data_IF_870178014798
#
_entry.id   IF_870178014798
#
_cell.length_a   1.000
_cell.length_b   1.000
_cell.length_c   1.000
_cell.angle_alpha   90.00
_cell.angle_beta   90.00
_cell.angle_gamma   90.00
#
_symmetry.space_group_name_H-M   'P 1'
#
loop_
_entity.id
_entity.type
_entity.pdbx_description
1 polymer ?
#
# COMPACT_ATOMS: atom_id res chain seq x y z
N UNK A 1 -7.15 47.36 -21.28
CA UNK A 1 -8.65 47.45 -21.15
C UNK A 1 -8.85 47.48 -20.33
N UNK A 2 -9.16 48.92 -19.66
CA UNK A 2 -10.43 49.20 -18.40
C UNK A 2 -11.58 49.51 -18.85
N UNK A 3 -12.53 48.16 -18.49
CA UNK A 3 -13.96 48.19 -18.27
C UNK A 3 -14.24 48.81 -17.05
N UNK A 4 -15.20 50.19 -16.92
CA UNK A 4 -16.23 50.27 -16.06
C UNK A 4 -16.98 49.65 -16.00
N UNK A 5 -17.05 48.87 -15.00
CA UNK A 5 -17.99 47.96 -14.62
C UNK A 5 -18.66 48.37 -13.11
N UNK A 6 -19.65 49.70 -13.36
CA UNK A 6 -20.68 50.27 -12.43
C UNK A 6 -21.15 49.58 -11.75
N UNK A 7 -20.40 48.59 -10.72
CA UNK A 7 -20.95 48.09 -9.45
C UNK A 7 -20.93 48.68 -8.49
N UNK A 8 -21.60 49.16 -8.04
CA UNK A 8 -21.86 50.04 -6.30
C UNK A 8 -20.62 49.15 -5.48
N UNK A 9 -20.09 50.21 -4.44
CA UNK A 9 -19.17 48.89 -3.60
C UNK A 9 -20.44 48.58 -2.51
N UNK A 10 -21.85 49.20 -2.26
CA UNK A 10 -22.95 48.37 -1.71
C UNK A 10 -23.33 46.98 -1.82
N UNK A 11 -23.22 46.70 -3.53
CA UNK A 11 -23.69 45.85 -4.28
C UNK A 11 -22.46 44.16 -4.05
N UNK A 12 -20.91 44.40 -3.56
CA UNK A 12 -20.16 43.92 -3.78
C UNK A 12 -19.79 43.43 -1.83
N UNK A 13 -20.29 44.22 -1.04
CA UNK A 13 -20.08 44.08 0.19
C UNK A 13 -21.12 43.40 1.13
N UNK A 14 -20.71 42.72 1.77
CA UNK A 14 -21.16 41.11 2.43
C UNK A 14 -22.39 41.86 3.78
N UNK A 15 -22.07 42.64 4.24
CA UNK A 15 -22.83 43.75 5.03
C UNK A 15 -24.11 44.66 4.95
N UNK A 16 -23.92 44.90 3.32
CA UNK A 16 -24.81 46.02 3.01
C UNK A 16 -26.36 45.24 2.38
N UNK A 17 -27.33 45.93 2.75
CA UNK A 17 -28.89 45.49 2.24
C UNK A 17 -29.22 45.09 0.64
N UNK A 18 -28.43 45.48 -0.01
CA UNK A 18 -28.08 45.33 -1.89
C UNK A 18 -27.35 44.76 -2.13
N UNK A 19 -26.77 43.51 -1.09
CA UNK A 19 -25.71 42.30 -1.70
C UNK A 19 -25.77 41.37 -2.66
N UNK A 20 -25.65 41.57 -3.71
CA UNK A 20 -25.49 40.88 -4.69
C UNK A 20 -24.22 39.56 -4.87
N UNK A 21 -24.78 38.04 -5.02
CA UNK A 21 -23.88 37.47 -4.49
C UNK A 21 -22.92 36.58 -5.88
N UNK A 22 -23.76 36.83 -6.98
CA UNK A 22 -23.37 36.85 -8.25
C UNK A 22 -22.46 37.61 -8.95
N UNK A 23 -22.68 39.13 -8.94
CA UNK A 23 -21.85 40.43 -9.10
C UNK A 23 -20.37 39.82 -8.22
N UNK A 24 -20.52 39.64 -6.93
CA UNK A 24 -19.31 39.74 -6.02
C UNK A 24 -18.56 38.30 -6.66
N UNK A 25 -19.03 37.44 -6.82
CA UNK A 25 -17.85 36.55 -7.00
C UNK A 25 -17.26 36.53 -8.51
N UNK A 26 -17.78 37.26 -9.39
CA UNK A 26 -17.07 38.02 -10.27
C UNK A 26 -16.86 38.98 -10.76
N UNK A 27 -16.45 39.98 -9.39
CA UNK A 27 -15.93 41.16 -9.50
C UNK A 27 -14.52 41.02 -8.69
N UNK A 28 -13.52 41.81 -9.48
CA UNK A 28 -12.33 41.73 -8.82
C UNK A 28 -11.74 42.72 -7.40
N UNK A 29 -12.63 42.95 -7.09
CA UNK A 29 -13.02 43.79 -5.64
C UNK A 29 -13.68 43.34 -4.22
N UNK A 30 -13.79 41.85 -4.47
CA UNK A 30 -14.19 40.86 -3.24
C UNK A 30 -13.85 41.93 -1.94
N UNK A 31 -14.48 42.55 -0.67
CA UNK A 31 -14.13 42.62 0.65
C UNK A 31 -14.55 42.03 1.47
N UNK A 32 -13.38 41.25 2.03
CA UNK A 32 -14.10 40.50 3.19
C UNK A 32 -14.21 41.69 4.28
N UNK A 33 -15.44 41.32 5.37
CA UNK A 33 -15.94 42.51 6.02
C UNK A 33 -14.89 42.55 7.36
N UNK A 34 -13.64 41.96 7.37
CA UNK A 34 -12.45 41.75 8.48
C UNK A 34 -11.28 41.55 7.80
N UNK A 35 -10.57 42.75 7.66
CA UNK A 35 -9.21 43.11 7.30
C UNK A 35 -8.25 42.04 7.26
N UNK A 36 -8.38 41.73 8.77
CA UNK A 36 -7.73 40.66 9.33
C UNK A 36 -7.75 39.21 9.06
N UNK A 37 -8.86 38.92 8.29
CA UNK A 37 -9.43 37.31 8.72
C UNK A 37 -8.26 36.50 7.80
N UNK A 38 -7.90 35.18 8.09
CA UNK A 38 -7.43 33.90 8.18
C UNK A 38 -8.30 33.80 6.08
N UNK A 39 -7.97 33.43 5.45
CA UNK A 39 -8.22 33.29 3.98
C UNK A 39 -7.28 32.06 3.85
N UNK A 40 -8.63 30.99 3.33
CA UNK A 40 -8.42 29.50 3.10
C UNK A 40 -8.90 29.17 1.75
N UNK A 41 -7.89 28.45 1.00
CA UNK A 41 -8.24 28.18 -0.25
C UNK A 41 -9.40 26.71 -0.62
N UNK A 42 -9.66 26.03 0.68
CA UNK A 42 -10.39 25.01 0.69
C UNK A 42 -10.86 24.84 1.79
N UNK A 43 -12.37 24.20 1.80
CA UNK A 43 -13.15 24.24 3.16
C UNK A 43 -12.41 23.07 4.07
N UNK A 44 -11.33 22.28 3.51
CA UNK A 44 -10.34 20.98 4.50
C UNK A 44 -9.33 22.31 5.12
N UNK A 45 -8.96 22.90 4.15
CA UNK A 45 -7.95 23.79 4.79
C UNK A 45 -8.74 24.62 6.03
N UNK A 46 -9.75 24.96 5.94
CA UNK A 46 -10.42 25.71 7.28
C UNK A 46 -10.77 24.34 8.06
N UNK A 47 -11.62 23.72 7.55
CA UNK A 47 -11.93 22.26 9.00
C UNK A 47 -10.50 21.94 9.71
N UNK A 48 -9.69 21.38 9.19
CA UNK A 48 -8.27 21.43 10.06
C UNK A 48 -7.79 22.30 10.45
N UNK A 49 -7.78 23.70 10.31
CA UNK A 49 -7.36 24.96 10.62
C UNK A 49 -8.57 24.80 12.27
N UNK A 50 -9.90 24.19 12.52
CA UNK A 50 -10.54 24.75 12.95
C UNK A 50 -9.98 23.86 14.04
N UNK A 51 -9.99 22.20 13.50
CA UNK A 51 -9.93 21.12 14.21
C UNK A 51 -8.29 21.13 15.03
N UNK A 52 -7.44 21.49 14.36
CA UNK A 52 -5.89 21.35 14.49
C UNK A 52 -5.18 23.00 14.49
N UNK A 53 -5.86 23.50 16.06
CA UNK A 53 -5.36 24.97 16.05
C UNK A 53 -3.49 25.49 15.36
N UNK A 54 -3.75 26.14 14.65
CA UNK A 54 -2.83 26.82 13.89
C UNK A 54 -1.48 25.86 13.02
N UNK A 55 -2.35 24.49 12.25
CA UNK A 55 -1.22 23.87 11.52
C UNK A 55 -1.62 24.36 10.27
N UNK A 56 -2.33 25.17 9.86
CA UNK A 56 -2.29 25.51 8.43
C UNK A 56 -1.73 26.70 8.57
N UNK A 57 -1.30 27.16 7.92
CA UNK A 57 -0.82 28.25 7.51
C UNK A 57 -2.15 29.09 6.29
N UNK A 58 -2.59 30.28 6.91
CA UNK A 58 -4.15 31.03 6.09
C UNK A 58 -2.78 31.79 4.57
N UNK A 59 -3.80 31.75 4.02
CA UNK A 59 -2.97 32.12 2.42
C UNK A 59 -2.83 33.53 2.59
N UNK A 60 -1.48 34.12 2.00
CA UNK A 60 -1.37 34.92 2.13
C UNK A 60 0.21 35.38 3.22
N UNK A 61 0.68 34.18 3.76
CA UNK A 61 1.44 33.99 5.06
C UNK A 61 2.57 33.09 3.99
N UNK A 62 3.67 33.13 2.90
CA UNK A 62 4.62 32.69 2.34
C UNK A 62 5.90 32.79 3.54
N UNK A 63 6.02 34.02 4.20
CA UNK A 63 6.96 33.61 4.60
C UNK A 63 7.07 33.00 5.75
N UNK A 64 5.95 33.06 6.83
CA UNK A 64 6.15 32.22 7.88
C UNK A 64 5.58 30.64 7.20
N UNK A 65 5.55 30.40 6.06
CA UNK A 65 5.59 28.61 5.44
C UNK A 65 7.08 28.36 5.45
N UNK A 66 7.66 29.54 4.79
CA UNK A 66 9.21 29.35 4.10
C UNK A 66 10.15 29.30 6.23
N UNK A 67 9.45 29.66 6.86
CA UNK A 67 10.40 29.48 8.38
C UNK A 67 9.60 28.09 9.09
N UNK A 68 9.09 27.90 9.00
CA UNK A 68 8.30 27.09 9.57
C UNK A 68 9.09 25.34 8.78
N UNK A 69 9.67 25.30 7.20
CA UNK A 69 9.90 24.46 6.64
C UNK A 69 11.11 24.35 7.08
N UNK A 70 11.61 25.41 6.65
CA UNK A 70 13.64 25.62 7.73
C UNK A 70 13.35 25.06 8.71
N UNK A 71 12.52 25.42 9.69
CA UNK A 71 12.77 25.17 11.28
C UNK A 71 12.48 23.64 11.03
N UNK A 72 12.18 22.77 10.31
CA UNK A 72 11.15 21.48 10.64
C UNK A 72 12.51 20.48 9.51
N UNK A 73 13.30 21.29 8.39
CA UNK A 73 14.60 20.60 7.93
C UNK A 73 15.62 20.72 8.77
N UNK A 74 16.27 22.00 9.38
CA UNK A 74 17.00 21.83 10.42
C UNK A 74 16.79 21.04 11.95
N UNK A 75 15.52 20.67 12.28
CA UNK A 75 15.24 19.64 13.55
C UNK A 75 15.69 18.61 12.67
N UNK A 76 15.20 17.74 11.60
CA UNK A 76 15.23 16.58 11.05
C UNK A 76 16.38 16.35 10.59
N UNK A 77 17.68 17.28 10.33
CA UNK A 77 18.71 16.90 10.00
C UNK A 77 20.12 17.01 11.12
N UNK A 78 19.19 17.56 12.14
CA UNK A 78 19.95 17.40 13.88
C UNK A 78 19.98 16.09 14.30
N UNK A 79 18.23 15.73 14.22
CA UNK A 79 17.98 14.48 14.26
C UNK A 79 18.55 13.29 13.50
N UNK A 80 18.80 13.27 12.24
CA UNK A 80 19.23 12.54 11.18
C UNK A 80 21.21 12.45 11.52
N UNK A 81 21.96 13.58 12.12
CA UNK A 81 23.24 13.45 12.88
C UNK A 81 22.99 12.83 13.74
N UNK A 82 22.31 13.03 14.74
CA UNK A 82 22.19 11.93 15.96
C UNK A 82 21.90 11.06 15.58
N UNK A 83 21.22 10.26 15.09
CA UNK A 83 20.91 9.13 14.54
C UNK A 83 22.24 8.28 13.62
N UNK A 84 22.63 9.14 12.77
CA UNK A 84 24.19 8.41 12.50
C UNK A 84 25.29 8.42 13.25
N UNK A 85 25.37 9.11 14.33
CA UNK A 85 26.33 9.34 15.17
C UNK A 85 26.27 8.08 16.41
N UNK A 86 25.11 7.92 16.85
CA UNK A 86 24.08 6.64 17.18
C UNK A 86 24.69 5.18 16.61
N UNK A 87 24.39 5.23 15.32
CA UNK A 87 24.58 4.20 14.65
C UNK A 87 25.66 4.24 14.37
N UNK A 88 26.78 5.28 14.19
CA UNK A 88 28.27 4.70 13.44
C UNK A 88 29.26 4.16 15.67
N UNK A 89 28.46 4.66 16.81
CA UNK A 89 28.89 4.29 17.87
C UNK A 89 28.42 2.92 18.24
N UNK A 90 27.34 2.52 17.97
CA UNK A 90 26.44 0.93 17.35
C UNK A 90 27.52 -0.04 16.80
N UNK A 91 28.05 0.82 15.70
CA UNK A 91 28.78 -0.47 14.61
C UNK A 91 30.27 0.07 14.67
N UNK A 92 30.69 0.74 15.56
CA UNK A 92 32.27 0.85 15.42
C UNK A 92 32.62 -0.49 15.75
N UNK A 93 32.14 -1.29 16.93
CA UNK A 93 32.78 -2.65 16.76
C UNK A 93 32.57 -3.45 16.37
N UNK A 94 31.73 -2.91 15.44
CA UNK A 94 31.14 -4.64 14.67
C UNK A 94 32.48 -4.33 12.96
N UNK A 95 33.23 -3.16 12.81
CA UNK A 95 33.62 -2.83 11.68
C UNK A 95 34.79 -3.94 11.33
N UNK A 96 34.92 -5.23 11.71
CA UNK A 96 35.52 -6.16 11.45
C UNK A 96 34.34 -7.01 10.40
N UNK A 97 34.62 -7.63 9.13
CA UNK A 97 34.27 -8.74 8.75
C UNK A 97 34.18 -9.40 9.64
N UNK A 98 33.02 -9.69 10.71
CA UNK A 98 32.71 -11.06 11.56
C UNK A 98 32.60 -12.24 10.53
N UNK A 99 33.00 -13.25 10.96
CA UNK A 99 32.73 -14.52 10.09
C UNK A 99 31.24 -14.96 10.55
N UNK A 100 30.49 -14.68 9.10
CA UNK A 100 29.03 -14.99 9.21
C UNK A 100 28.67 -16.65 9.40
N UNK A 101 28.29 -16.86 10.55
CA UNK A 101 27.92 -18.65 10.39
C UNK A 101 27.29 -18.43 9.51
N UNK A 102 26.73 -19.75 8.44
CA UNK A 102 25.83 -19.73 7.49
C UNK A 102 24.54 -19.80 7.99
N UNK A 103 23.93 -19.14 7.87
CA UNK A 103 22.51 -19.62 8.08
C UNK A 103 22.28 -20.77 7.88
N UNK A 104 21.03 -21.71 9.03
CA UNK A 104 21.23 -23.11 9.16
C UNK A 104 20.36 -23.22 7.65
N UNK A 105 21.10 -24.24 6.86
CA UNK A 105 20.34 -24.58 5.92
C UNK A 105 19.16 -25.14 5.98
N UNK A 106 17.56 -24.43 6.08
CA UNK A 106 16.57 -24.88 5.57
C UNK A 106 16.63 -25.50 5.06
N UNK A 107 16.67 -27.28 5.30
CA UNK A 107 15.94 -28.13 4.61
C UNK A 107 14.30 -27.64 3.93
N UNK A 108 14.17 -27.09 2.69
CA UNK A 108 12.64 -27.02 1.92
C UNK A 108 12.13 -28.38 2.12
N UNK A 109 11.02 -28.46 2.61
CA UNK A 109 10.28 -29.75 3.12
C UNK A 109 9.18 -29.73 1.37
N UNK A 110 10.05 -30.12 1.10
CA UNK A 110 9.41 -29.92 -0.53
C UNK A 110 8.66 -31.64 -0.59
N UNK A 111 8.09 -31.62 -1.37
CA UNK A 111 7.21 -32.52 -1.95
C UNK A 111 8.30 -33.98 -2.20
N UNK A 112 9.31 -33.91 -3.00
CA UNK A 112 10.03 -34.88 -3.18
C UNK A 112 11.06 -35.21 -1.56
N UNK A 113 11.28 -34.39 -0.87
CA UNK A 113 11.48 -34.48 0.28
C UNK A 113 10.89 -35.68 1.13
N UNK A 114 9.76 -35.26 1.10
CA UNK A 114 8.60 -36.25 2.00
C UNK A 114 8.82 -37.30 0.88
N UNK A 115 8.56 -37.51 -0.15
CA UNK A 115 8.38 -38.87 -0.65
C UNK A 115 9.77 -39.59 -0.40
N UNK A 116 11.37 -38.86 -0.04
CA UNK A 116 12.33 -39.37 0.22
C UNK A 116 12.08 -40.23 1.71
N UNK A 117 11.09 -39.54 2.50
CA UNK A 117 11.59 -39.86 4.06
C UNK A 117 10.06 -40.60 4.49
N UNK A 118 9.20 -41.14 3.88
CA UNK A 118 8.02 -41.71 4.15
C UNK A 118 8.16 -43.03 5.00
N UNK A 119 7.76 -43.38 5.50
CA UNK A 119 7.33 -44.72 6.10
C UNK A 119 6.07 -45.15 6.24
N UNK A 120 6.01 -46.43 6.44
CA UNK A 120 4.78 -46.95 6.26
C UNK A 120 3.90 -47.43 5.16
N UNK A 121 2.67 -47.63 5.29
CA UNK A 121 2.07 -47.90 4.28
C UNK A 121 2.20 -47.36 2.65
N UNK A 122 2.62 -46.40 2.99
CA UNK A 122 2.97 -45.55 1.20
C UNK A 122 4.28 -45.68 1.06
N UNK A 123 5.32 -46.72 1.89
CA UNK A 123 6.72 -46.66 1.14
C UNK A 123 6.50 -47.84 0.52
N UNK A 124 6.14 -48.66 0.46
CA UNK A 124 5.30 -49.49 -0.34
C UNK A 124 5.29 -49.15 -2.23
N UNK A 125 4.91 -47.96 -1.90
CA UNK A 125 4.10 -47.07 -3.17
C UNK A 125 5.50 -46.67 -3.51
N UNK A 126 6.53 -46.06 -2.70
CA UNK A 126 7.55 -44.85 -2.88
C UNK A 126 8.69 -46.64 -3.90
N UNK A 127 8.52 -47.77 -3.15
CA UNK A 127 9.44 -49.08 -4.01
C UNK A 127 9.26 -49.17 -5.04
N UNK A 128 7.84 -49.03 -5.78
CA UNK A 128 7.40 -49.56 -6.73
C UNK A 128 7.91 -48.13 -8.07
N UNK A 129 8.20 -46.47 -7.10
CA UNK A 129 8.68 -46.30 -7.86
C UNK A 129 9.74 -45.78 -8.45
N UNK A 130 10.94 -46.29 -7.32
CA UNK A 130 12.27 -46.49 -7.55
C UNK A 130 12.61 -47.76 -8.14
N UNK A 131 11.80 -48.76 -7.88
CA UNK A 131 11.75 -49.97 -8.96
C UNK A 131 11.05 -49.69 -10.48
N UNK A 132 10.39 -48.48 -10.78
CA UNK A 132 9.30 -48.26 -12.14
C UNK A 132 8.94 -49.53 -12.29
N UNK A 133 7.75 -50.25 -11.33
CA UNK A 133 7.00 -51.21 -11.27
C UNK A 133 5.41 -50.53 -11.86
N UNK A 134 4.75 -50.92 -12.64
CA UNK A 134 3.64 -50.54 -13.04
C UNK A 134 2.77 -51.17 -11.79
N UNK A 135 1.90 -50.25 -11.42
CA UNK A 135 0.97 -50.55 -10.53
C UNK A 135 -0.57 -50.00 -11.31
N UNK A 136 -1.41 -51.05 -10.83
CA UNK A 136 -3.18 -50.67 -11.23
C UNK A 136 -3.64 -50.30 -10.24
N UNK A 137 -4.08 -49.13 -10.14
CA UNK A 137 -4.86 -48.30 -9.50
C UNK A 137 -6.41 -48.79 -9.40
N UNK A 138 -7.37 -49.15 -8.78
CA UNK A 138 -8.59 -49.02 -8.57
C UNK A 138 -9.17 -48.47 -8.04
N UNK A 139 -10.12 -47.32 -8.65
CA UNK A 139 -10.97 -46.04 -8.16
C UNK A 139 -11.75 -46.33 -7.87
N UNK A 140 -12.45 -46.14 -6.01
CA UNK A 140 -13.86 -46.91 -5.96
C UNK A 140 -14.67 -45.79 -6.57
N UNK A 141 -15.63 -46.71 -7.94
CA UNK A 141 -17.25 -45.77 -8.36
C UNK A 141 -18.28 -45.79 -7.23
N UNK A 142 -18.00 -44.13 -7.11
CA UNK A 142 -19.54 -43.87 -6.52
C UNK A 142 -20.95 -44.28 -6.78
N UNK A 143 -21.06 -45.09 -6.45
CA UNK A 143 -22.66 -45.60 -6.95
C UNK A 143 -22.61 -46.34 -8.68
N UNK A 144 -22.09 -47.43 -9.23
CA UNK A 144 -23.03 -47.80 -10.32
C UNK A 144 -23.58 -49.05 -9.86
N UNK A 145 -24.77 -49.15 -9.58
CA UNK A 145 -25.63 -50.18 -10.00
C UNK A 145 -25.53 -51.23 -10.99
N UNK A 146 -25.83 -52.15 -10.65
CA UNK A 146 -26.31 -53.63 -12.19
C UNK A 146 -25.13 -53.58 -13.26
N UNK A 147 -24.21 -54.74 -13.61
CA UNK A 147 -24.03 -54.86 -14.61
C UNK A 147 -24.82 -55.19 -15.66
N UNK A 148 -25.42 -54.69 -16.97
CA UNK A 148 -25.73 -55.40 -17.47
C UNK A 148 -24.79 -55.19 -18.39
N UNK A 149 -23.95 -56.96 -19.18
CA UNK A 149 -23.04 -57.25 -20.04
C UNK A 149 -23.45 -56.70 -21.71
N UNK A 150 -22.66 -55.53 -21.81
CA UNK A 150 -22.49 -55.34 -23.10
C UNK A 150 -20.67 -54.72 -23.75
N UNK A 151 -20.61 -55.19 -24.80
CA UNK A 151 -18.92 -54.86 -24.87
C UNK A 151 -18.62 -54.29 -25.72
N UNK A 152 -19.20 -52.40 -25.61
CA UNK A 152 -18.71 -51.55 -26.01
C UNK A 152 -18.55 -50.14 -25.58
N UNK A 153 -17.72 -49.74 -25.14
CA UNK A 153 -16.55 -48.60 -25.07
C UNK A 153 -15.12 -48.56 -24.54
N UNK A 154 -14.63 -48.38 -25.60
CA UNK A 154 -13.22 -48.42 -25.70
C UNK A 154 -12.45 -47.49 -25.17
N UNK A 155 -12.02 -47.72 -23.71
CA UNK A 155 -11.22 -46.29 -23.23
C UNK A 155 -9.50 -46.89 -24.06
N UNK A 156 -9.41 -45.73 -24.41
CA UNK A 156 -7.85 -45.21 -24.90
C UNK A 156 -7.09 -46.30 -24.25
N UNK A 157 -6.12 -47.49 -24.70
CA UNK A 157 -5.22 -48.37 -23.58
C UNK A 157 -3.92 -47.34 -23.21
N UNK A 158 -3.62 -46.11 -24.13
CA UNK A 158 -2.46 -45.67 -24.01
C UNK A 158 -2.73 -44.23 -23.18
N UNK A 159 -2.83 -44.41 -21.99
CA UNK A 159 -2.77 -43.09 -20.88
C UNK A 159 -1.63 -43.93 -20.61
N UNK A 160 -0.10 -43.83 -21.11
CA UNK A 160 1.02 -44.42 -20.85
C UNK A 160 1.57 -43.00 -19.73
N UNK A 161 1.12 -42.68 -18.66
CA UNK A 161 1.98 -41.85 -17.50
C UNK A 161 3.11 -42.40 -17.23
N UNK A 162 4.02 -42.87 -18.47
CA UNK A 162 5.69 -42.37 -17.82
C UNK A 162 6.08 -42.03 -16.71
N UNK A 163 6.13 -42.60 -15.47
CA UNK A 163 7.19 -41.62 -14.99
C UNK A 163 8.56 -42.40 -14.57
#
# INVERSE_FOLDING_TARGET
MSGDSSTSDSEISACSSKFDPVKTLYSSRTLVPVENAPMYNSVDQFEASLQSKNTIVPVGHSELVRQQKEEKEKRQNEEARQLAEANRQRFAKYEAPTPRRPPPARTSKNVLHRIQDIDGPLAVLKQCVDQRLRVKVTIPALMAGSQSNDPALGYNRNNELTL
#
